data_IF_716349654046
#
_entry.id   IF_716349654046
#
_cell.length_a   1.000
_cell.length_b   1.000
_cell.length_c   1.000
_cell.angle_alpha   90.00
_cell.angle_beta   90.00
_cell.angle_gamma   90.00
#
_symmetry.space_group_name_H-M   'P 1'
#
loop_
_entity.id
_entity.type
_entity.pdbx_description
1 polymer ?
#
# COMPACT_ATOMS: atom_id res chain seq x y z
N UNK A 1 -22.27 -3.97 -12.20
CA UNK A 1 -23.71 -3.70 -12.48
C UNK A 1 -23.41 -2.13 -12.18
N UNK A 2 -25.04 -1.35 -12.63
CA UNK A 2 -24.81 -0.19 -13.77
C UNK A 2 -23.77 0.47 -13.18
N UNK A 3 -23.89 1.10 -14.73
CA UNK A 3 -22.90 2.57 -14.81
C UNK A 3 -23.81 3.64 -14.58
N UNK A 4 -24.32 3.80 -13.56
CA UNK A 4 -25.24 5.01 -13.23
C UNK A 4 -24.58 6.05 -13.40
N UNK A 5 -24.98 6.89 -14.21
CA UNK A 5 -24.44 8.14 -14.22
C UNK A 5 -24.87 8.84 -12.81
N UNK A 6 -23.87 10.44 -12.81
CA UNK A 6 -24.59 11.35 -11.81
C UNK A 6 -26.06 11.78 -11.87
N UNK A 7 -25.90 12.38 -12.94
CA UNK A 7 -27.32 12.85 -13.85
C UNK A 7 -28.66 11.29 -12.47
N UNK A 8 -28.42 10.15 -13.49
CA UNK A 8 -29.06 9.01 -13.12
C UNK A 8 -29.16 9.32 -11.81
N UNK A 9 -27.92 8.80 -10.83
CA UNK A 9 -28.22 8.85 -9.05
C UNK A 9 -28.68 10.18 -8.76
N UNK A 10 -28.79 11.48 -9.28
CA UNK A 10 -29.62 12.43 -8.51
C UNK A 10 -31.45 12.37 -8.79
N UNK A 11 -30.92 11.59 -10.28
CA UNK A 11 -32.58 11.89 -10.36
C UNK A 11 -33.53 10.70 -9.65
N UNK A 12 -32.88 9.78 -9.55
CA UNK A 12 -33.49 8.51 -8.37
C UNK A 12 -33.81 9.39 -6.92
N UNK A 13 -32.58 9.87 -6.45
CA UNK A 13 -32.99 10.85 -5.20
C UNK A 13 -34.20 11.48 -5.37
N UNK A 14 -34.19 12.39 -6.28
CA UNK A 14 -35.19 13.61 -6.62
C UNK A 14 -36.33 12.86 -6.87
N UNK A 15 -36.29 11.73 -7.30
CA UNK A 15 -37.74 10.84 -7.30
C UNK A 15 -38.19 10.47 -5.86
N UNK A 16 -37.19 9.62 -5.60
CA UNK A 16 -37.57 9.49 -4.46
C UNK A 16 -37.51 10.14 -3.01
N UNK A 17 -37.16 11.48 -2.90
CA UNK A 17 -37.75 12.46 -2.28
C UNK A 17 -39.10 12.72 -2.79
N UNK A 18 -39.52 13.23 -3.89
CA UNK A 18 -40.75 13.87 -4.17
C UNK A 18 -41.90 12.68 -4.14
N UNK A 19 -41.70 11.44 -4.40
CA UNK A 19 -42.63 10.33 -4.07
C UNK A 19 -42.62 10.22 -2.39
N UNK A 20 -42.22 10.62 -1.50
CA UNK A 20 -41.80 10.47 0.09
C UNK A 20 -41.10 9.21 0.30
N UNK A 21 -40.48 8.67 -0.30
CA UNK A 21 -40.17 7.45 0.10
C UNK A 21 -38.83 7.49 0.72
N UNK A 22 -39.08 7.88 2.22
CA UNK A 22 -38.06 7.92 2.79
C UNK A 22 -37.15 6.77 3.23
N UNK A 23 -37.57 5.53 3.54
CA UNK A 23 -36.64 4.49 3.36
C UNK A 23 -35.76 4.24 2.19
N UNK A 24 -36.46 4.39 1.06
CA UNK A 24 -35.68 4.51 -0.21
C UNK A 24 -34.86 5.22 -0.19
N UNK A 25 -35.07 6.57 -0.38
CA UNK A 25 -34.26 7.80 -0.54
C UNK A 25 -32.63 7.45 0.93
N UNK A 26 -33.28 6.80 2.07
CA UNK A 26 -32.41 6.78 3.12
C UNK A 26 -31.19 5.40 2.86
N UNK A 27 -31.52 4.21 1.63
CA UNK A 27 -30.80 3.54 1.14
C UNK A 27 -29.88 3.74 0.00
N UNK A 28 -30.41 5.03 -0.70
CA UNK A 28 -29.61 5.76 -2.07
C UNK A 28 -28.78 6.33 -1.50
N UNK A 29 -29.28 7.26 -0.27
CA UNK A 29 -27.97 7.91 0.57
C UNK A 29 -26.85 7.26 2.09
N UNK A 30 -27.48 5.94 1.77
CA UNK A 30 -26.53 5.23 2.57
C UNK A 30 -25.09 4.68 1.83
N UNK A 31 -24.17 4.90 2.39
CA UNK A 31 -22.92 4.22 2.95
C UNK A 31 -22.99 2.92 1.93
N UNK A 32 -23.88 2.24 2.49
CA UNK A 32 -23.80 0.43 1.87
C UNK A 32 -24.78 0.38 0.77
N UNK A 33 -25.14 1.68 -0.09
CA UNK A 33 -25.88 1.98 -1.86
C UNK A 33 -24.64 1.75 -2.99
N UNK A 34 -24.82 1.14 -3.82
CA UNK A 34 -23.62 0.81 -4.97
C UNK A 34 -23.29 2.08 -5.52
N UNK A 35 -23.92 3.42 -5.62
CA UNK A 35 -23.26 4.55 -6.04
C UNK A 35 -21.62 4.72 -5.31
N UNK A 36 -21.43 4.37 -4.25
CA UNK A 36 -20.53 4.86 -3.32
C UNK A 36 -19.15 4.39 -4.03
N UNK A 37 -19.18 3.25 -4.40
CA UNK A 37 -18.04 2.52 -5.13
C UNK A 37 -18.14 3.05 -6.41
N UNK A 38 -18.91 3.82 -7.19
CA UNK A 38 -18.76 4.27 -8.95
C UNK A 38 -18.01 5.23 -8.94
N UNK A 39 -16.80 4.81 -9.68
CA UNK A 39 -15.51 5.93 -10.05
C UNK A 39 -16.42 7.67 -10.69
N UNK A 40 -17.56 7.12 -11.28
CA UNK A 40 -18.31 8.82 -12.32
C UNK A 40 -18.74 9.30 -10.96
N UNK A 41 -18.91 9.05 -9.90
CA UNK A 41 -19.54 9.47 -8.85
C UNK A 41 -18.75 10.05 -7.93
N UNK A 42 -17.53 9.69 -7.77
CA UNK A 42 -16.42 10.51 -7.49
C UNK A 42 -15.91 11.94 -7.48
N UNK A 43 -16.89 12.53 -7.80
CA UNK A 43 -16.41 14.22 -8.17
C UNK A 43 -15.50 15.04 -7.16
N UNK A 44 -14.72 16.03 -7.47
CA UNK A 44 -13.92 16.86 -7.12
C UNK A 44 -14.87 17.98 -6.35
N UNK A 45 -16.07 18.31 -7.27
CA UNK A 45 -17.12 19.47 -6.64
C UNK A 45 -18.62 18.72 -7.02
N UNK A 46 -19.14 17.94 -6.37
CA UNK A 46 -20.96 17.76 -6.68
C UNK A 46 -21.47 18.56 -6.01
N UNK A 47 -21.15 19.86 -5.76
CA UNK A 47 -22.16 20.95 -5.22
C UNK A 47 -23.01 21.52 -6.56
N UNK A 48 -22.78 22.09 -7.22
CA UNK A 48 -23.24 22.59 -8.83
C UNK A 48 -24.16 21.47 -9.37
N UNK A 49 -23.81 20.18 -9.36
CA UNK A 49 -24.25 19.11 -10.23
C UNK A 49 -25.95 18.84 -9.14
N UNK A 50 -25.13 18.86 -7.68
CA UNK A 50 -26.24 18.52 -7.06
C UNK A 50 -27.66 20.04 -7.01
N UNK A 51 -26.85 21.12 -6.54
CA UNK A 51 -28.00 21.76 -6.86
C UNK A 51 -28.62 22.02 -8.13
N UNK A 52 -28.13 21.72 -9.67
CA UNK A 52 -28.99 21.33 -11.02
C UNK A 52 -29.78 20.67 -10.74
N UNK A 53 -30.40 20.02 -9.80
CA UNK A 53 -31.29 18.48 -9.60
C UNK A 53 -31.92 18.45 -8.69
N UNK A 54 -31.40 19.00 -7.47
CA UNK A 54 -31.96 18.58 -6.16
C UNK A 54 -32.36 19.75 -5.55
N UNK A 55 -33.37 20.59 -4.76
CA UNK A 55 -33.54 21.57 -4.06
C UNK A 55 -33.12 21.58 -2.00
N UNK A 56 -32.80 22.50 -2.22
CA UNK A 56 -32.75 23.25 -0.49
C UNK A 56 -33.75 22.39 0.84
N UNK A 57 -32.98 21.71 1.52
CA UNK A 57 -31.42 21.33 1.67
C UNK A 57 -31.19 19.70 1.23
N UNK A 58 -31.41 19.28 0.57
CA UNK A 58 -31.08 17.97 0.00
C UNK A 58 -29.92 18.10 -0.89
N UNK A 59 -29.56 19.33 -1.51
CA UNK A 59 -28.77 18.67 -2.60
C UNK A 59 -27.39 18.98 -1.94
N UNK A 60 -27.32 19.95 -0.90
CA UNK A 60 -25.90 19.90 0.29
C UNK A 60 -25.77 18.88 0.86
N UNK A 61 -26.78 18.37 0.88
CA UNK A 61 -26.91 16.84 2.12
C UNK A 61 -26.47 15.83 0.92
N UNK A 62 -26.73 15.78 -0.31
CA UNK A 62 -26.06 14.53 -1.37
C UNK A 62 -24.61 15.31 -2.03
N UNK A 63 -24.44 16.22 -1.18
CA UNK A 63 -23.26 16.77 -2.68
C UNK A 63 -22.19 16.19 -1.17
N UNK A 64 -22.62 16.34 0.09
CA UNK A 64 -21.66 15.81 1.04
C UNK A 64 -21.56 14.07 1.28
N UNK A 65 -22.66 13.79 1.10
CA UNK A 65 -22.75 12.24 0.96
C UNK A 65 -22.15 11.54 -0.35
N UNK A 66 -22.14 11.97 -1.27
CA UNK A 66 -20.80 11.90 -2.69
C UNK A 66 -19.99 11.94 -2.02
N UNK A 67 -19.55 12.82 -1.41
CA UNK A 67 -17.81 13.33 -0.70
C UNK A 67 -17.04 12.21 -0.11
N UNK A 68 -18.00 11.48 0.86
CA UNK A 68 -17.06 10.81 1.70
C UNK A 68 -16.13 10.26 1.67
N UNK A 69 -16.43 9.18 0.88
CA UNK A 69 -15.58 8.17 0.59
C UNK A 69 -13.51 8.80 0.17
N UNK A 70 -14.20 9.44 -1.08
CA UNK A 70 -13.06 10.29 -1.29
C UNK A 70 -12.08 11.42 -0.39
N UNK A 71 -12.82 12.13 0.59
CA UNK A 71 -13.00 12.53 1.51
C UNK A 71 -11.97 11.74 2.71
N UNK A 72 -12.62 10.18 3.09
CA UNK A 72 -11.83 9.15 3.69
C UNK A 72 -10.61 8.96 3.22
N UNK A 73 -10.14 9.07 1.76
CA UNK A 73 -9.03 8.76 1.07
C UNK A 73 -8.35 9.84 1.37
N UNK A 74 -8.88 11.35 1.27
CA UNK A 74 -7.97 12.23 1.19
C UNK A 74 -7.73 12.72 2.87
N UNK A 75 -8.55 12.55 4.12
CA UNK A 75 -8.39 12.78 5.15
C UNK A 75 -7.49 11.93 5.59
N UNK A 76 -7.40 10.05 5.59
CA UNK A 76 -6.41 9.33 5.39
C UNK A 76 -5.17 9.53 5.27
N UNK A 77 -4.47 9.75 4.01
CA UNK A 77 -3.56 10.15 3.01
C UNK A 77 -2.85 11.69 4.19
N UNK A 78 -3.48 12.59 4.40
CA UNK A 78 -3.56 13.90 4.83
C UNK A 78 -3.17 13.84 6.35
N UNK A 79 -3.97 13.15 7.55
CA UNK A 79 -3.74 12.59 8.71
C UNK A 79 -2.20 11.67 8.61
N UNK A 80 -1.41 11.04 7.78
CA UNK A 80 -0.17 10.33 8.01
C UNK A 80 0.54 11.45 7.61
N UNK A 81 -0.12 12.10 6.47
CA UNK A 81 1.59 13.04 6.41
C UNK A 81 1.48 14.19 7.32
N UNK A 82 0.41 14.54 7.77
CA UNK A 82 0.63 15.66 8.88
C UNK A 82 1.26 14.76 10.03
N UNK A 83 0.79 13.80 10.98
CA UNK A 83 1.15 12.73 11.87
C UNK A 83 2.97 12.97 11.72
N UNK A 84 3.09 12.39 9.87
CA UNK A 84 5.00 12.18 9.93
C UNK A 84 5.38 13.86 9.89
N UNK A 85 5.14 14.81 9.80
CA UNK A 85 5.45 16.28 9.86
C UNK A 85 5.67 16.80 11.28
N UNK A 86 4.16 16.61 11.93
CA UNK A 86 4.39 16.74 13.29
C UNK A 86 5.24 16.42 13.86
N UNK A 87 5.70 14.83 14.12
CA UNK A 87 6.46 13.85 14.71
C UNK A 87 7.77 14.52 14.07
N UNK A 88 8.23 14.73 13.27
CA UNK A 88 10.02 15.48 12.82
C UNK A 88 10.13 16.89 12.87
N UNK A 89 8.50 17.87 13.70
CA UNK A 89 8.97 18.96 14.04
C UNK A 89 9.17 18.49 15.67
N UNK A 90 8.80 17.84 16.50
CA UNK A 90 8.59 17.41 17.67
C UNK A 90 9.99 16.92 18.12
N UNK A 91 10.92 15.86 17.05
CA UNK A 91 11.64 15.01 17.44
C UNK A 91 13.28 16.32 17.14
N UNK A 92 12.95 17.76 16.18
CA UNK A 92 13.68 18.71 16.14
C UNK A 92 13.41 19.70 17.29
N UNK A 93 12.43 19.66 18.05
CA UNK A 93 12.42 20.47 19.61
C UNK A 93 12.82 19.52 20.40
N UNK A 94 13.19 18.38 20.32
CA UNK A 94 13.64 17.21 21.61
C UNK A 94 12.19 16.77 22.62
N UNK A 95 10.87 17.06 22.16
CA UNK A 95 10.08 16.78 23.05
C UNK A 95 9.21 15.49 22.45
N UNK A 96 9.59 14.99 21.16
CA UNK A 96 8.74 14.12 20.74
C UNK A 96 9.90 12.44 21.02
N UNK A 97 8.93 11.56 20.75
CA UNK A 97 9.07 10.17 20.73
C UNK A 97 8.92 9.48 19.67
N UNK A 98 10.12 8.88 18.92
CA UNK A 98 9.81 8.69 17.63
C UNK A 98 8.78 7.16 17.87
N UNK A 99 7.30 7.54 16.55
CA UNK A 99 6.30 7.14 16.30
C UNK A 99 5.35 6.86 17.29
N UNK A 100 5.62 7.81 18.03
CA UNK A 100 4.12 8.09 18.79
C UNK A 100 2.82 8.94 18.07
N UNK A 101 3.63 9.95 17.19
CA UNK A 101 1.99 10.80 16.18
C UNK A 101 1.87 9.70 15.27
N UNK A 102 2.68 9.20 14.94
CA UNK A 102 2.29 8.15 13.96
C UNK A 102 1.60 6.98 14.18
N UNK A 103 1.67 6.58 15.52
CA UNK A 103 0.88 5.29 16.36
C UNK A 103 -0.42 6.22 16.94
N UNK A 104 -0.53 7.26 16.84
CA UNK A 104 -2.32 8.05 16.85
C UNK A 104 -2.85 8.28 15.98
N UNK A 105 -2.11 8.71 14.67
CA UNK A 105 -2.60 8.39 12.97
C UNK A 105 -3.19 6.87 12.67
N UNK A 106 -2.23 5.96 12.73
CA UNK A 106 -2.85 4.18 12.67
C UNK A 106 -3.49 4.03 13.52
N UNK A 107 -3.86 4.27 14.69
CA UNK A 107 -5.57 4.21 15.41
C UNK A 107 -6.58 4.67 14.97
N UNK A 108 -6.62 5.79 14.56
CA UNK A 108 -7.63 6.57 13.65
C UNK A 108 -7.79 5.73 12.37
N UNK A 109 -6.44 5.60 11.58
CA UNK A 109 -6.81 4.76 10.13
C UNK A 109 -7.66 3.24 10.32
N UNK A 110 -7.01 2.43 11.73
CA UNK A 110 -7.78 1.51 11.98
C UNK A 110 -8.81 1.50 12.21
N UNK A 111 -9.58 2.31 12.73
CA UNK A 111 -11.11 2.49 12.75
C UNK A 111 -11.94 2.64 11.58
N UNK A 112 -11.31 3.20 10.31
CA UNK A 112 -11.49 3.79 9.10
C UNK A 112 -11.77 2.29 8.99
N UNK A 113 -10.14 1.32 8.85
CA UNK A 113 -10.73 -0.14 8.12
C UNK A 113 -11.34 -0.63 8.76
N UNK A 114 -11.53 -1.22 10.20
CA UNK A 114 -12.57 -1.82 10.40
C UNK A 114 -14.39 -1.48 10.55
N UNK A 115 -14.62 -0.45 9.90
CA UNK A 115 -15.83 0.05 9.39
C UNK A 115 -16.07 -0.69 8.18
N UNK A 116 -14.67 -0.37 7.17
CA UNK A 116 -15.06 -0.97 5.51
C UNK A 116 -15.07 -2.73 5.82
N UNK A 117 -14.57 -3.42 6.64
CA UNK A 117 -13.90 -4.70 7.02
C UNK A 117 -15.23 -5.10 7.47
N UNK A 118 -15.86 -4.66 7.93
CA UNK A 118 -17.31 -5.15 9.15
C UNK A 118 -18.84 -4.88 8.08
N UNK A 119 -18.23 -4.61 6.59
CA UNK A 119 -19.48 -4.48 5.34
C UNK A 119 -19.09 -5.83 5.17
N UNK A 120 -20.42 -6.24 5.47
CA UNK A 120 -20.71 -7.75 4.83
C UNK A 120 -22.18 -8.06 4.55
N UNK A 121 -22.95 -6.87 4.59
CA UNK A 121 -24.01 -6.93 4.35
C UNK A 121 -24.67 -6.14 2.63
N UNK A 122 -23.22 -5.81 2.01
CA UNK A 122 -23.23 -4.93 0.70
C UNK A 122 -22.83 -5.99 -0.65
N UNK A 123 -23.54 -5.84 -1.35
CA UNK A 123 -23.03 -6.69 -2.94
C UNK A 123 -21.30 -6.20 -2.88
N UNK A 124 -20.90 -6.91 -3.66
CA UNK A 124 -19.42 -6.95 -4.36
C UNK A 124 -18.77 -5.61 -4.70
N UNK A 125 -20.02 -4.89 -6.04
CA UNK A 125 -19.85 -3.67 -6.31
C UNK A 125 -19.71 -2.50 -5.03
N UNK A 126 -20.56 -2.92 -4.41
CA UNK A 126 -21.29 -1.22 -3.56
C UNK A 126 -20.47 -1.14 -2.16
N UNK A 127 -19.66 -2.49 -1.90
CA UNK A 127 -18.55 -2.32 -0.70
C UNK A 127 -18.00 -1.74 -0.16
N UNK A 128 -17.54 -0.92 1.24
CA UNK A 128 -17.09 -0.25 1.62
C UNK A 128 -15.76 -1.18 1.69
N UNK A 129 -15.38 -2.12 1.46
CA UNK A 129 -14.64 -3.09 0.89
C UNK A 129 -13.50 -2.68 0.00
N UNK A 130 -13.79 -1.83 -0.93
CA UNK A 130 -12.93 -1.04 -1.95
C UNK A 130 -12.24 -0.04 -1.27
N UNK A 131 -12.35 0.36 -0.11
CA UNK A 131 -11.20 1.45 0.77
C UNK A 131 -10.68 0.70 1.57
N UNK A 132 -10.59 -0.78 1.97
CA UNK A 132 -9.74 -1.27 2.72
C UNK A 132 -8.28 -1.47 1.67
N UNK A 133 -7.77 -1.65 1.25
CA UNK A 133 -6.54 -2.04 0.38
C UNK A 133 -6.38 -0.31 0.52
N UNK A 134 -6.61 1.02 0.17
CA UNK A 134 -5.70 1.64 0.13
C UNK A 134 -5.68 2.14 1.97
N UNK A 135 -6.61 2.17 2.83
CA UNK A 135 -6.06 2.19 3.97
C UNK A 135 -4.85 1.21 4.49
N UNK A 136 -5.16 0.17 4.25
CA UNK A 136 -3.87 -1.22 4.34
C UNK A 136 -2.74 -0.67 3.93
N UNK A 137 -2.79 -0.01 2.89
CA UNK A 137 -1.28 0.61 2.09
C UNK A 137 -1.06 1.94 3.21
N UNK A 138 -1.73 3.21 3.74
CA UNK A 138 -1.68 3.55 4.29
C UNK A 138 -0.88 3.10 6.02
N UNK A 139 -1.72 2.43 6.53
CA UNK A 139 -1.05 1.61 7.75
C UNK A 139 -0.11 1.07 7.50
N UNK A 140 0.38 0.73 6.46
CA UNK A 140 1.67 -0.32 5.79
C UNK A 140 2.49 1.03 6.31
N UNK A 141 2.36 1.94 5.26
CA UNK A 141 3.59 3.02 5.58
C UNK A 141 4.28 3.37 6.67
N UNK A 142 3.06 3.16 7.67
CA UNK A 142 3.36 3.74 9.28
C UNK A 142 3.98 2.76 9.82
N UNK A 143 3.58 1.44 10.00
CA UNK A 143 3.97 -0.34 10.51
C UNK A 143 5.38 -0.16 10.50
N UNK A 144 6.01 0.16 8.57
CA UNK A 144 7.14 -0.60 8.46
C UNK A 144 8.08 1.11 9.04
N UNK A 145 7.32 2.13 9.24
CA UNK A 145 8.33 3.07 9.46
C UNK A 145 8.45 3.39 11.29
N UNK A 146 7.53 2.66 11.92
CA UNK A 146 7.58 2.29 13.58
C UNK A 146 8.34 1.07 13.97
N UNK A 147 8.44 0.25 12.80
CA UNK A 147 9.40 -1.09 13.22
C UNK A 147 7.93 -2.18 13.93
N UNK A 148 6.53 -2.12 13.54
CA UNK A 148 5.78 -2.57 13.91
C UNK A 148 5.18 -3.58 13.04
N UNK A 149 6.31 -4.14 12.41
CA UNK A 149 5.79 -5.44 11.54
C UNK A 149 4.90 -6.17 12.10
N UNK A 150 4.06 -6.64 13.49
CA UNK A 150 3.31 -7.62 13.75
C UNK A 150 2.13 -7.38 13.36
N UNK A 151 2.04 -5.85 13.14
CA UNK A 151 0.40 -5.40 13.15
C UNK A 151 0.00 -5.50 11.48
N UNK A 152 1.08 -5.61 10.84
CA UNK A 152 0.28 -6.48 9.59
C UNK A 152 -0.15 -7.35 9.11
N UNK A 153 -0.20 -8.29 9.77
CA UNK A 153 -0.59 -9.71 9.75
C UNK A 153 -2.07 -9.66 9.64
N UNK A 154 -2.76 -9.22 10.60
CA UNK A 154 -4.06 -9.11 10.74
C UNK A 154 -4.83 -8.46 9.10
N UNK A 155 -3.98 -7.29 8.74
CA UNK A 155 -4.61 -6.48 7.39
C UNK A 155 -4.06 -7.37 6.81
N UNK A 156 -2.98 -8.42 6.25
CA UNK A 156 -2.72 -9.15 5.24
C UNK A 156 -3.65 -10.30 5.39
N UNK A 157 -4.21 -10.74 6.28
CA UNK A 157 -5.52 -11.64 6.20
C UNK A 157 -7.10 -11.47 5.67
N UNK A 158 -7.10 -10.14 6.38
CA UNK A 158 -8.61 -9.42 5.80
C UNK A 158 -8.37 -9.10 4.51
N UNK A 159 -7.34 -8.70 3.61
CA UNK A 159 -7.00 -9.23 2.45
C UNK A 159 -7.58 -10.29 1.68
N UNK A 160 -6.59 -11.37 2.33
CA UNK A 160 -6.46 -12.42 1.69
C UNK A 160 -7.70 -13.22 1.29
N UNK A 161 -8.81 -13.07 2.62
CA UNK A 161 -10.01 -13.82 2.36
C UNK A 161 -10.92 -12.76 1.97
N UNK A 162 -10.86 -11.51 0.95
CA UNK A 162 -11.55 -10.79 0.53
C UNK A 162 -11.72 -10.95 -0.94
N UNK A 163 -13.06 -11.17 -1.06
CA UNK A 163 -13.08 -11.39 -2.91
C UNK A 163 -13.00 -10.74 -3.85
N UNK A 164 -12.21 -8.90 -3.27
CA UNK A 164 -11.83 -8.10 -3.93
C UNK A 164 -10.71 -8.16 -4.43
N UNK A 165 -9.77 -9.13 -3.72
CA UNK A 165 -8.26 -9.09 -4.15
C UNK A 165 -7.68 -8.64 -5.35
N UNK A 166 -8.23 -9.16 -6.07
CA UNK A 166 -7.95 -8.96 -7.99
C UNK A 166 -8.54 -7.78 -8.19
N UNK A 167 -9.20 -7.41 -8.32
CA UNK A 167 -9.99 -6.15 -8.48
C UNK A 167 -9.81 -4.70 -8.47
N UNK A 168 -9.23 -4.34 -6.64
CA UNK A 168 -8.39 -3.55 -7.13
C UNK A 168 -7.47 -2.80 -7.89
N UNK A 169 -7.48 -1.22 -7.93
CA UNK A 169 -6.45 -0.60 -9.11
C UNK A 169 -5.00 -1.24 -9.10
N UNK A 170 -4.49 -1.62 -10.36
CA UNK A 170 -2.98 -1.77 -10.21
C UNK A 170 -1.65 -1.33 -8.82
N UNK A 171 -2.42 0.31 -9.57
CA UNK A 171 -1.69 1.17 -8.21
C UNK A 171 -1.20 0.36 -7.03
N UNK A 172 -3.19 0.40 -6.23
CA UNK A 172 -2.87 -0.14 -5.01
C UNK A 172 -2.14 -1.69 -4.41
N UNK A 173 -2.10 -2.70 -5.78
CA UNK A 173 -2.19 -3.62 -5.89
C UNK A 173 -0.51 -3.97 -5.38
N UNK A 174 0.07 -3.06 -6.07
CA UNK A 174 1.40 -2.81 -6.47
C UNK A 174 2.29 -2.34 -5.08
N UNK A 175 1.33 -1.61 -4.43
CA UNK A 175 2.10 -0.87 -3.06
C UNK A 175 1.90 -1.96 -2.16
N UNK A 176 0.65 -2.60 -1.87
CA UNK A 176 0.46 -3.59 -0.83
C UNK A 176 0.81 -4.86 -1.38
N UNK A 177 1.24 -5.14 -2.48
CA UNK A 177 2.53 -6.56 -2.55
C UNK A 177 3.89 -6.18 -2.36
N UNK A 178 4.38 -4.90 -2.65
CA UNK A 178 5.68 -4.61 -1.98
C UNK A 178 5.91 -4.85 -0.68
N UNK A 179 4.73 -4.57 0.18
CA UNK A 179 4.71 -4.33 1.36
C UNK A 179 4.80 -5.96 2.09
N UNK A 180 4.13 -6.85 1.58
CA UNK A 180 3.66 -7.68 2.06
C UNK A 180 4.99 -8.85 1.19
N UNK A 181 5.63 -8.28 0.32
CA UNK A 181 6.62 -9.41 0.16
C UNK A 181 7.95 -8.61 0.66
N UNK A 182 8.29 -7.71 1.29
CA UNK A 182 8.98 -7.11 2.25
C UNK A 182 8.63 -7.87 3.78
N UNK A 183 7.79 -7.87 4.26
CA UNK A 183 7.28 -8.59 5.06
C UNK A 183 7.77 -10.26 5.32
N UNK A 184 7.55 -10.29 3.87
CA UNK A 184 8.34 -11.97 4.35
C UNK A 184 9.30 -12.06 4.20
N UNK A 185 9.91 -11.37 3.84
CA UNK A 185 11.88 -11.38 3.51
C UNK A 185 12.28 -11.14 4.70
N UNK A 186 11.46 -10.27 5.64
CA UNK A 186 11.76 -10.08 6.93
C UNK A 186 11.61 -11.78 7.98
N UNK A 187 10.52 -12.44 7.63
CA UNK A 187 10.05 -13.52 8.20
C UNK A 187 11.09 -14.60 7.58
N UNK A 188 11.61 -14.45 6.75
CA UNK A 188 12.83 -15.36 6.42
C UNK A 188 12.04 -16.39 5.33
N UNK A 189 11.06 -15.75 4.42
CA UNK A 189 9.93 -16.53 3.97
C UNK A 189 10.16 -16.17 2.28
N UNK A 190 11.45 -16.36 1.51
CA UNK A 190 11.59 -16.25 0.62
C UNK A 190 11.27 -16.23 -0.64
N UNK A 191 10.21 -17.61 -0.91
CA UNK A 191 9.68 -17.91 -2.16
C UNK A 191 8.41 -16.56 -2.13
N UNK A 192 7.59 -16.71 -1.17
CA UNK A 192 6.34 -15.81 -0.92
C UNK A 192 7.61 -14.34 -1.61
N UNK A 193 8.32 -13.69 -0.51
CA UNK A 193 8.71 -12.79 -0.74
C UNK A 193 9.40 -11.91 -2.48
N UNK A 194 10.10 -13.91 -2.94
CA UNK A 194 10.28 -13.12 -4.49
C UNK A 194 9.13 -12.64 -5.26
N UNK A 195 7.64 -13.59 -4.98
CA UNK A 195 6.81 -13.84 -6.05
C UNK A 195 6.04 -12.39 -5.61
N UNK A 196 6.06 -11.82 -4.55
CA UNK A 196 5.18 -10.05 -4.37
C UNK A 196 5.70 -9.27 -4.63
N UNK A 197 7.70 -9.19 -4.55
CA UNK A 197 8.21 -7.98 -5.12
C UNK A 197 8.87 -8.30 -6.21
N UNK A 198 8.77 -9.65 -7.29
CA UNK A 198 8.35 -9.61 -8.27
C UNK A 198 7.23 -8.75 -9.50
N UNK A 199 5.76 -9.41 -8.45
CA UNK A 199 4.78 -9.05 -9.20
C UNK A 199 5.51 -7.25 -9.13
N UNK A 200 5.29 -6.55 -8.09
CA UNK A 200 5.31 -5.29 -7.87
C UNK A 200 6.27 -4.73 -9.08
N UNK A 201 7.70 -5.32 -8.92
CA UNK A 201 8.21 -4.80 -9.71
C UNK A 201 8.09 -4.91 -11.56
N UNK A 202 7.08 -6.07 -12.32
CA UNK A 202 6.77 -6.49 -13.24
C UNK A 202 5.55 -5.23 -13.07
N UNK A 203 4.94 -5.03 -12.78
CA UNK A 203 3.62 -4.42 -12.63
C UNK A 203 3.47 -2.61 -12.47
N UNK A 204 4.65 -2.44 -11.65
CA UNK A 204 5.32 -0.47 -11.42
C UNK A 204 5.17 0.08 -12.91
N UNK A 205 4.63 1.04 -12.93
CA UNK A 205 4.79 1.79 -13.96
C UNK A 205 5.92 2.40 -14.45
N UNK A 206 6.35 2.16 -15.85
CA UNK A 206 7.49 2.33 -16.22
C UNK A 206 8.69 3.44 -15.91
N UNK A 207 7.98 4.66 -16.01
CA UNK A 207 8.02 6.13 -15.56
C UNK A 207 8.33 6.04 -14.27
N UNK A 208 7.85 4.91 -12.91
CA UNK A 208 8.20 5.23 -11.61
C UNK A 208 9.84 5.26 -11.15
N UNK A 209 10.60 5.33 -11.96
CA UNK A 209 11.86 5.01 -11.66
C UNK A 209 12.26 4.66 -10.02
N UNK A 210 11.85 5.67 -9.44
CA UNK A 210 12.18 5.72 -7.78
C UNK A 210 11.86 4.21 -7.20
N UNK A 211 10.15 4.28 -7.68
CA UNK A 211 9.75 3.17 -7.08
C UNK A 211 10.38 1.75 -7.37
N UNK A 212 10.38 1.21 -8.63
CA UNK A 212 11.11 0.36 -9.07
C UNK A 212 12.82 0.08 -8.51
N UNK A 213 12.94 1.11 -8.03
CA UNK A 213 14.94 1.01 -7.67
C UNK A 213 14.35 0.71 -6.45
N UNK A 214 13.53 1.20 -5.32
CA UNK A 214 12.82 0.58 -4.19
C UNK A 214 12.30 -0.79 -4.12
N UNK A 215 11.83 -1.17 -5.33
CA UNK A 215 10.96 -2.86 -5.32
C UNK A 215 12.60 -3.37 -5.29
N UNK A 216 13.07 -3.18 -6.27
CA UNK A 216 14.78 -4.04 -6.35
C UNK A 216 15.90 -3.95 -5.19
N UNK A 217 15.58 -2.44 -4.55
CA UNK A 217 16.87 -2.74 -3.61
C UNK A 217 16.15 -4.23 -2.00
N UNK A 218 14.95 -4.30 -2.42
CA UNK A 218 14.26 -5.88 -1.53
C UNK A 218 14.60 -6.95 -1.97
N UNK A 219 14.25 -7.06 -3.66
CA UNK A 219 13.56 -8.03 -4.47
C UNK A 219 15.28 -8.76 -4.94
N UNK A 220 16.40 -7.97 -4.61
CA UNK A 220 17.39 -8.67 -5.28
C UNK A 220 18.22 -9.45 -3.98
N UNK A 221 18.51 -9.07 -2.84
CA UNK A 221 18.88 -9.78 -1.92
C UNK A 221 17.77 -11.20 -1.96
N UNK A 222 16.59 -11.51 -1.79
CA UNK A 222 15.67 -12.24 -2.29
C UNK A 222 16.04 -13.36 -3.20
N UNK A 223 15.83 -12.42 -4.50
CA UNK A 223 16.85 -13.20 -5.64
C UNK A 223 18.00 -14.50 -5.24
N UNK A 224 18.72 -12.89 -5.12
CA UNK A 224 20.19 -14.04 -4.41
C UNK A 224 20.23 -15.01 -3.76
N UNK A 225 19.39 -14.94 -2.29
CA UNK A 225 19.10 -16.36 -1.95
C UNK A 225 18.78 -17.78 -2.21
N UNK A 226 17.74 -17.56 -3.29
CA UNK A 226 16.96 -18.33 -4.25
C UNK A 226 18.24 -18.67 -4.96
N UNK A 227 19.36 -18.45 -5.26
CA UNK A 227 20.33 -18.66 -6.31
C UNK A 227 20.05 -18.00 -7.97
N UNK A 228 19.56 -17.00 -7.44
CA UNK A 228 19.46 -15.86 -8.72
C UNK A 228 20.39 -14.43 -8.78
N UNK A 229 21.55 -14.72 -9.29
CA UNK A 229 22.22 -13.54 -9.88
C UNK A 229 21.66 -12.46 -10.37
N UNK A 230 21.32 -11.12 -9.99
CA UNK A 230 20.94 -10.39 -10.84
C UNK A 230 22.43 -10.07 -11.91
N UNK A 231 21.89 -8.86 -13.12
CA UNK A 231 22.47 -8.67 -14.41
C UNK A 231 23.76 -7.29 -13.82
N UNK A 232 24.76 -7.19 -14.50
CA UNK A 232 24.95 -5.74 -14.34
C UNK A 232 24.61 -4.33 -14.75
N UNK A 233 23.73 -4.77 -15.97
CA UNK A 233 22.98 -4.05 -16.86
C UNK A 233 22.24 -3.63 -16.19
N UNK A 234 20.97 -4.21 -15.40
CA UNK A 234 20.38 -4.40 -14.29
C UNK A 234 20.72 -3.07 -13.13
N UNK A 235 21.63 -3.46 -12.90
CA UNK A 235 22.28 -2.74 -11.60
C UNK A 235 22.54 -1.26 -11.67
N UNK A 236 22.98 -1.19 -13.33
CA UNK A 236 23.06 0.21 -13.48
C UNK A 236 22.52 0.95 -13.79
N UNK A 237 21.22 0.79 -14.12
CA UNK A 237 19.99 1.29 -14.92
C UNK A 237 19.20 1.76 -13.92
N UNK A 238 19.46 1.16 -12.85
CA UNK A 238 18.51 1.21 -11.42
C UNK A 238 19.48 1.91 -10.14
N UNK A 239 20.99 2.17 -10.39
CA UNK A 239 21.60 3.10 -9.59
C UNK A 239 21.76 2.25 -8.36
N UNK A 240 22.32 1.01 -8.71
CA UNK A 240 22.31 -0.09 -7.23
C UNK A 240 23.75 -1.15 -7.48
N UNK A 241 24.45 -0.59 -8.19
CA UNK A 241 25.75 -0.91 -8.04
C UNK A 241 26.67 -1.02 -6.72
N UNK A 242 26.02 -0.94 -5.33
CA UNK A 242 26.63 -1.76 -4.09
C UNK A 242 26.24 -3.07 -4.21
N UNK A 243 25.29 -3.87 -5.06
CA UNK A 243 25.71 -4.98 -4.89
C UNK A 243 26.08 -5.82 -6.03
N UNK A 244 26.92 -4.87 -6.78
CA UNK A 244 28.08 -5.79 -7.72
C UNK A 244 28.57 -6.57 -7.23
N UNK A 245 29.36 -6.26 -6.43
CA UNK A 245 30.76 -6.64 -5.54
C UNK A 245 30.15 -8.06 -4.68
N UNK A 246 28.90 -7.64 -4.02
CA UNK A 246 28.20 -8.69 -3.60
C UNK A 246 27.96 -9.92 -4.40
N UNK A 247 27.31 -9.67 -5.27
CA UNK A 247 26.69 -10.61 -6.75
C UNK A 247 28.29 -11.20 -7.25
N UNK A 248 29.14 -10.40 -7.23
CA UNK A 248 30.71 -11.26 -7.71
C UNK A 248 30.98 -12.26 -6.84
N UNK A 249 31.12 -11.62 -5.69
CA UNK A 249 31.53 -12.41 -4.42
C UNK A 249 30.55 -13.75 -4.29
N UNK A 250 29.29 -13.96 -4.89
CA UNK A 250 28.47 -15.14 -4.31
C UNK A 250 28.65 -15.74 -5.43
N UNK A 251 28.70 -15.00 -6.83
CA UNK A 251 29.13 -16.70 -7.83
C UNK A 251 30.15 -16.81 -7.76
N UNK A 252 31.34 -16.15 -7.19
CA UNK A 252 32.28 -16.34 -7.13
C UNK A 252 32.73 -17.73 -5.75
N UNK A 253 31.75 -18.04 -4.88
CA UNK A 253 31.96 -18.71 -4.00
C UNK A 253 33.15 -18.32 -2.67
N UNK A 254 33.49 -16.81 -3.03
CA UNK A 254 34.47 -16.07 -2.11
C UNK A 254 33.86 -15.42 -1.91
N UNK A 255 34.44 -16.25 0.01
CA UNK A 255 33.95 -15.63 1.18
C UNK A 255 34.35 -13.90 2.09
N UNK A 256 35.99 -14.01 1.45
CA UNK A 256 36.28 -12.80 1.57
C UNK A 256 35.99 -11.41 0.95
N UNK A 257 35.68 -11.78 -0.47
CA UNK A 257 35.34 -10.67 -1.18
C UNK A 257 33.59 -10.47 -0.47
N UNK A 258 32.81 -11.29 -0.33
CA UNK A 258 31.96 -11.08 0.66
C UNK A 258 31.63 -10.01 1.56
N UNK A 259 32.81 -10.48 2.72
CA UNK A 259 32.71 -9.53 3.78
C UNK A 259 33.35 -7.97 3.84
N UNK A 260 34.27 -7.97 2.55
CA UNK A 260 34.50 -7.17 2.18
C UNK A 260 33.62 -5.94 1.48
N UNK A 261 32.87 -6.87 0.33
CA UNK A 261 31.61 -5.95 0.35
C UNK A 261 30.73 -5.61 1.15
N UNK A 262 30.19 -6.23 1.85
CA UNK A 262 29.29 -5.90 2.96
C UNK A 262 30.00 -5.09 3.70
N UNK A 263 31.30 -4.70 3.95
CA UNK A 263 31.71 -3.87 4.61
C UNK A 263 31.89 -2.42 4.15
N UNK A 264 32.27 -2.74 2.71
CA UNK A 264 32.82 -1.08 2.12
C UNK A 264 30.88 -0.68 2.19
N UNK A 265 30.25 -1.14 1.71
CA UNK A 265 28.77 -0.71 1.54
C UNK A 265 27.84 -0.51 2.77
N UNK A 266 28.50 -1.15 3.71
CA UNK A 266 27.43 -0.98 5.34
C UNK A 266 26.26 0.04 5.53
N UNK A 267 26.99 0.98 5.56
CA UNK A 267 26.32 2.09 5.30
C UNK A 267 24.73 2.38 4.52
N UNK A 268 24.89 2.14 3.89
CA UNK A 268 23.96 1.72 2.19
C UNK A 268 23.21 0.49 2.86
N UNK A 269 23.58 -0.64 3.35
CA UNK A 269 22.94 -1.68 3.25
C UNK A 269 21.95 -1.76 4.86
N UNK A 270 22.35 -1.27 5.69
CA UNK A 270 21.73 -0.62 6.73
C UNK A 270 20.81 0.31 7.14
N UNK A 271 20.89 1.15 6.05
CA UNK A 271 19.75 2.80 5.63
C UNK A 271 19.00 1.84 4.94
N UNK A 272 18.65 1.17 4.36
CA UNK A 272 17.95 0.24 3.42
C UNK A 272 17.41 -0.56 4.39
N UNK A 273 18.03 -1.12 5.72
CA UNK A 273 17.24 -2.43 6.39
C UNK A 273 17.41 -3.90 5.74
N UNK A 274 18.43 -3.55 4.60
CA UNK A 274 18.51 -5.24 4.36
C UNK A 274 19.80 -5.93 4.38
N UNK A 275 20.86 -5.16 5.45
CA UNK A 275 22.17 -5.61 5.74
C UNK A 275 22.31 -7.04 6.66
N UNK A 276 21.32 -7.50 7.44
CA UNK A 276 21.34 -8.97 8.02
C UNK A 276 20.53 -9.70 6.94
N UNK A 277 19.72 -9.30 6.20
CA UNK A 277 19.32 -10.50 4.79
C UNK A 277 20.36 -10.74 4.09
N UNK A 278 21.59 -9.64 3.34
CA UNK A 278 22.55 -9.88 3.24
C UNK A 278 23.73 -10.91 3.65
N UNK A 279 23.67 -10.89 4.74
CA UNK A 279 25.17 -12.09 5.64
C UNK A 279 24.26 -13.36 5.64
N UNK A 280 23.20 -13.42 5.32
CA UNK A 280 22.68 -14.86 4.96
C UNK A 280 23.32 -15.55 3.79
N UNK A 281 23.69 -14.54 2.55
CA UNK A 281 24.38 -14.86 1.60
C UNK A 281 25.67 -15.32 2.23
N UNK A 282 26.01 -15.80 2.64
CA UNK A 282 27.42 -16.48 3.45
C UNK A 282 27.23 -17.64 3.14
N UNK A 283 25.46 -18.63 3.53
CA UNK A 283 25.68 -19.85 3.45
C UNK A 283 25.47 -20.47 2.16
N UNK A 284 24.76 -19.64 0.89
CA UNK A 284 24.88 -19.55 -0.29
C UNK A 284 26.74 -19.20 -1.08
N UNK A 285 27.21 -18.68 -0.64
CA UNK A 285 28.50 -18.24 -0.89
C UNK A 285 29.54 -20.10 -0.49
N UNK A 286 29.03 -20.46 0.80
CA UNK A 286 30.04 -21.51 0.78
C UNK A 286 29.63 -22.77 0.22
N UNK A 287 27.95 -22.79 -0.09
CA UNK A 287 27.62 -23.74 -1.49
C UNK A 287 28.18 -23.37 -2.34
N UNK A 288 28.12 -22.27 -2.91
CA UNK A 288 28.90 -22.36 -4.00
C UNK A 288 30.26 -22.40 -4.73
N UNK A 289 31.66 -22.24 -2.80
CA UNK A 289 32.53 -22.55 -2.65
C UNK A 289 32.92 -24.00 -3.10
N UNK A 290 32.00 -24.58 -1.89
CA UNK A 290 31.88 -26.47 -1.86
C UNK A 290 31.56 -27.05 -3.50
N UNK A 291 30.76 -26.37 -4.38
CA UNK A 291 30.38 -26.80 -5.67
C UNK A 291 32.12 -26.97 -6.51
N UNK A 292 32.10 -25.66 -6.31
CA UNK A 292 33.95 -25.54 -7.39
C UNK A 292 34.91 -26.37 -7.05
N UNK A 293 35.02 -26.72 -5.59
CA UNK A 293 36.18 -27.85 -5.12
C UNK A 293 35.56 -29.14 -5.54
#
# INVERSE_FOLDING_TARGET
MAHITINQYLQQVCEAIDNHEGSFCAELLSFKHPHVANPRLQLASPEEKCQQVLEVPYDEMVAAHLRALPVMFAVTLDLRIFANNAEQQLLRKGKGKLGDMLEKAAEQLMGCFRVCASDNRAGIDDSKKWGMLFLINQLFKIYFKINKLHLCKPLIRAIDSSNLKDDYSMAQRVTYKYYVGRKAMFDSDYKPAEEYLSFSFQHCHRSSQRNKRMILIYLLPVKMLLGHMPNHQLLRKYDLMQFADVTKAVSEGNLLLLNEALAKHETFFIRCGIFLILEKLKIITYRNLFKKV
#
